data_IF_878503155097
#
_entry.id   IF_878503155097
#
_cell.length_a   1.000
_cell.length_b   1.000
_cell.length_c   1.000
_cell.angle_alpha   90.00
_cell.angle_beta   90.00
_cell.angle_gamma   90.00
#
_symmetry.space_group_name_H-M   'P 1'
#
loop_
_entity.id
_entity.type
_entity.pdbx_description
1 polymer ?
#
# COMPACT_ATOMS: atom_id res chain seq x y z
N UNK A 1 -0.66 -7.71 -22.14
CA UNK A 1 0.48 -7.57 -20.80
C UNK A 1 -0.81 -7.91 -19.44
N UNK A 2 -0.24 -8.82 -18.47
CA UNK A 2 -0.42 -8.66 -17.11
C UNK A 2 0.03 -8.75 -16.67
N UNK A 3 -0.21 -7.97 -15.13
CA UNK A 3 0.40 -7.15 -14.24
C UNK A 3 -0.04 -8.28 -12.71
N UNK A 4 1.45 -8.80 -12.20
CA UNK A 4 1.29 -9.54 -10.75
C UNK A 4 2.07 -8.66 -9.74
N UNK A 5 1.20 -8.45 -8.07
CA UNK A 5 1.52 -7.90 -7.56
C UNK A 5 1.81 -8.69 -6.16
N UNK A 6 3.24 -9.18 -5.72
CA UNK A 6 3.63 -9.81 -4.63
C UNK A 6 3.49 -9.10 -3.66
N UNK A 7 3.05 -8.94 -2.65
CA UNK A 7 3.28 -8.26 -1.25
C UNK A 7 4.12 -8.56 0.03
N UNK A 8 4.30 -8.21 0.76
CA UNK A 8 5.39 -8.36 1.94
C UNK A 8 5.01 -9.73 2.68
N UNK A 9 3.86 -10.34 2.56
CA UNK A 9 3.53 -11.58 3.22
C UNK A 9 4.02 -12.87 2.02
N UNK A 10 3.69 -12.15 0.92
CA UNK A 10 3.90 -13.35 -0.22
C UNK A 10 5.57 -13.64 -0.47
N UNK A 11 6.32 -12.70 0.32
CA UNK A 11 7.60 -12.50 -0.54
C UNK A 11 8.49 -12.64 0.46
N UNK A 12 8.74 -13.10 2.18
CA UNK A 12 8.37 -13.55 3.25
C UNK A 12 10.33 -14.25 3.63
N UNK A 13 10.04 -15.57 3.27
CA UNK A 13 11.27 -16.60 3.14
C UNK A 13 11.74 -16.91 1.95
N UNK A 14 12.33 -17.80 2.07
CA UNK A 14 12.93 -18.55 0.51
C UNK A 14 11.67 -19.28 0.03
N UNK A 15 10.92 -20.09 0.68
CA UNK A 15 9.73 -20.67 0.39
C UNK A 15 9.01 -20.14 -0.42
N UNK A 16 8.04 -18.85 -0.17
CA UNK A 16 7.37 -17.59 -0.74
C UNK A 16 8.12 -17.65 -1.96
N UNK A 17 9.38 -17.32 -1.87
CA UNK A 17 10.15 -16.68 -3.20
C UNK A 17 10.01 -18.00 -4.37
N UNK A 18 9.82 -19.43 -4.19
CA UNK A 18 10.14 -20.56 -4.37
C UNK A 18 8.44 -20.69 -5.51
N UNK A 19 7.37 -20.14 -4.26
CA UNK A 19 6.31 -20.54 -4.86
C UNK A 19 5.88 -19.28 -5.63
N UNK A 20 6.57 -18.08 -6.00
CA UNK A 20 6.23 -17.31 -6.86
C UNK A 20 6.98 -18.08 -8.22
N UNK A 21 7.61 -18.26 -8.41
CA UNK A 21 8.40 -19.08 -9.54
C UNK A 21 7.35 -20.13 -9.89
N UNK A 22 7.09 -20.95 -9.32
CA UNK A 22 5.71 -21.87 -9.64
C UNK A 22 4.70 -21.19 -10.01
N UNK A 23 4.18 -19.84 -9.36
CA UNK A 23 2.75 -19.60 -10.31
C UNK A 23 2.98 -18.77 -11.42
N UNK A 24 4.30 -18.18 -11.27
CA UNK A 24 5.11 -17.84 -12.24
C UNK A 24 4.72 -18.57 -13.76
N UNK A 25 5.41 -19.38 -13.75
CA UNK A 25 5.93 -20.72 -14.55
C UNK A 25 4.41 -21.02 -14.88
N UNK A 26 3.23 -21.36 -13.72
CA UNK A 26 1.82 -21.74 -14.29
C UNK A 26 0.75 -21.18 -14.92
N UNK A 27 1.33 -19.80 -14.58
CA UNK A 27 0.73 -18.68 -15.50
C UNK A 27 1.18 -17.82 -17.44
N UNK A 28 2.62 -18.63 -17.43
CA UNK A 28 2.99 -17.83 -18.49
C UNK A 28 4.23 -17.24 -17.81
N UNK A 29 5.31 -16.87 -19.01
CA UNK A 29 6.34 -15.60 -19.03
C UNK A 29 6.04 -14.20 -19.65
N UNK A 30 5.82 -14.87 -20.24
CA UNK A 30 5.44 -13.92 -21.98
C UNK A 30 4.40 -12.81 -21.49
N UNK A 31 4.48 -11.55 -21.80
CA UNK A 31 3.63 -10.38 -21.13
C UNK A 31 3.59 -9.68 -19.59
N UNK A 32 4.12 -10.56 -18.79
CA UNK A 32 4.13 -10.22 -17.26
C UNK A 32 5.10 -9.27 -16.73
N UNK A 33 4.07 -8.44 -16.01
CA UNK A 33 4.92 -7.91 -15.37
C UNK A 33 4.86 -8.24 -13.66
N UNK A 34 6.00 -8.71 -12.95
CA UNK A 34 6.11 -8.53 -11.37
C UNK A 34 6.23 -7.68 -10.87
N UNK A 35 5.36 -6.68 -9.78
CA UNK A 35 5.96 -6.03 -9.11
C UNK A 35 5.99 -6.74 -7.45
N UNK A 36 6.99 -6.25 -6.88
CA UNK A 36 7.45 -6.89 -5.96
C UNK A 36 7.49 -5.48 -4.42
N UNK A 37 6.85 -5.87 -3.36
CA UNK A 37 7.23 -5.25 -2.06
C UNK A 37 8.64 -5.65 -1.08
N UNK A 38 8.96 -4.79 -0.59
CA UNK A 38 9.62 -5.41 0.65
C UNK A 38 9.05 -6.50 0.92
N UNK A 39 10.19 -7.57 1.74
CA UNK A 39 10.17 -8.49 2.52
C UNK A 39 9.62 -8.67 3.67
N UNK A 40 8.42 -9.04 4.04
CA UNK A 40 7.63 -9.31 5.60
C UNK A 40 7.68 -7.83 5.94
N UNK A 41 7.88 -7.66 6.79
CA UNK A 41 7.96 -6.35 7.78
C UNK A 41 9.50 -5.31 8.06
N UNK A 42 10.19 -5.92 6.65
CA UNK A 42 11.54 -4.80 6.55
C UNK A 42 11.08 -3.33 6.11
N UNK A 43 9.95 -2.69 5.95
CA UNK A 43 9.52 -1.81 5.92
C UNK A 43 9.55 -1.17 7.20
N UNK A 44 8.73 -2.07 7.91
CA UNK A 44 8.44 -1.37 9.76
C UNK A 44 10.27 -1.32 10.08
N UNK A 45 10.62 -2.09 10.03
CA UNK A 45 12.26 -2.39 10.42
C UNK A 45 12.99 -1.27 10.18
N UNK A 46 13.00 -0.61 8.67
CA UNK A 46 13.65 0.69 8.41
C UNK A 46 13.19 1.54 9.05
N UNK A 47 12.02 1.92 9.18
CA UNK A 47 11.16 3.05 9.74
C UNK A 47 11.89 3.52 11.56
N UNK A 48 12.08 1.86 12.28
CA UNK A 48 12.79 1.89 13.32
C UNK A 48 14.02 2.14 12.92
N UNK A 49 14.64 1.78 12.28
CA UNK A 49 16.16 3.10 11.31
C UNK A 49 16.31 3.98 12.15
N UNK A 50 15.21 4.32 11.16
CA UNK A 50 15.75 5.91 10.97
C UNK A 50 14.68 6.89 12.21
N UNK A 51 13.61 5.87 13.07
CA UNK A 51 13.47 7.08 14.20
C UNK A 51 14.96 6.94 15.09
N UNK A 52 15.77 5.44 15.23
CA UNK A 52 16.82 5.63 16.15
C UNK A 52 17.79 6.69 15.66
N UNK A 53 18.10 6.49 14.00
CA UNK A 53 19.31 7.61 13.67
C UNK A 53 18.52 9.08 13.95
N UNK A 54 17.42 9.46 13.73
CA UNK A 54 16.66 10.48 13.99
C UNK A 54 17.17 11.36 15.57
N UNK A 55 17.34 10.13 16.65
CA UNK A 55 17.37 10.25 17.93
C UNK A 55 19.28 10.49 17.83
N UNK A 56 20.25 10.42 16.88
CA UNK A 56 21.28 10.26 17.27
C UNK A 56 21.87 9.01 18.26
N UNK A 57 20.97 7.69 17.80
CA UNK A 57 20.93 6.84 18.72
C UNK A 57 21.94 5.85 17.93
N UNK A 58 23.18 5.10 17.93
CA UNK A 58 23.87 4.82 17.32
C UNK A 58 22.98 3.06 17.22
N UNK A 59 22.53 3.03 17.67
CA UNK A 59 21.80 1.28 17.88
C UNK A 59 21.08 1.38 16.26
N UNK A 60 21.34 1.98 15.40
CA UNK A 60 20.28 2.35 14.30
C UNK A 60 21.34 1.34 13.52
N UNK A 61 22.66 1.20 13.53
CA UNK A 61 24.01 0.61 12.69
C UNK A 61 23.32 -1.03 13.29
N UNK A 62 23.19 -1.61 14.53
CA UNK A 62 22.66 -2.44 15.12
C UNK A 62 21.10 -2.84 14.38
N UNK A 63 20.57 -2.38 13.95
CA UNK A 63 19.40 -2.33 13.64
C UNK A 63 19.52 -2.62 11.75
N UNK A 64 20.12 -2.05 10.98
CA UNK A 64 20.70 -2.54 9.85
C UNK A 64 21.02 -4.09 9.84
N UNK A 65 22.00 -4.50 10.82
CA UNK A 65 22.69 -5.65 10.60
C UNK A 65 22.00 -6.31 10.67
N UNK A 66 20.89 -6.14 11.43
CA UNK A 66 19.51 -7.14 11.81
C UNK A 66 18.76 -7.44 10.30
N UNK A 67 18.31 -6.46 9.92
CA UNK A 67 17.84 -6.33 8.54
C UNK A 67 19.10 -7.03 7.15
N UNK A 68 19.93 -6.99 7.40
CA UNK A 68 21.24 -8.19 6.37
C UNK A 68 20.93 -9.17 6.74
N UNK A 69 21.27 -9.28 8.13
CA UNK A 69 21.33 -11.07 8.28
C UNK A 69 19.80 -12.04 7.89
N UNK A 70 18.72 -11.34 8.48
CA UNK A 70 17.27 -11.46 7.82
C UNK A 70 17.23 -12.02 6.67
N UNK A 71 17.95 -11.03 5.10
CA UNK A 71 17.85 -11.09 3.83
C UNK A 71 19.21 -12.04 3.37
N UNK A 72 20.25 -12.21 4.17
CA UNK A 72 21.21 -13.29 4.03
C UNK A 72 20.98 -14.40 4.25
N UNK A 73 20.03 -14.49 5.33
CA UNK A 73 19.77 -16.58 5.17
C UNK A 73 18.56 -16.72 4.41
N UNK A 74 17.47 -15.82 4.01
CA UNK A 74 17.51 -15.98 2.43
C UNK A 74 18.25 -16.59 1.60
N UNK A 75 19.15 -15.75 1.45
CA UNK A 75 19.88 -15.68 0.05
C UNK A 75 20.85 -17.14 0.24
N UNK A 76 21.01 -17.27 1.60
CA UNK A 76 21.67 -18.78 1.77
C UNK A 76 20.71 -19.87 1.47
N UNK A 77 19.80 -19.78 1.56
CA UNK A 77 18.35 -20.84 1.50
C UNK A 77 18.35 -20.93 0.00
N UNK A 78 18.52 -19.76 -0.91
CA UNK A 78 18.28 -19.68 -2.23
C UNK A 78 19.01 -19.70 -3.50
N UNK A 79 20.31 -19.74 -2.86
CA UNK A 79 21.49 -19.72 -3.41
C UNK A 79 22.46 -20.20 -3.01
N UNK A 80 23.56 -20.62 -4.10
CA UNK A 80 25.43 -21.26 -3.71
C UNK A 80 25.97 -20.47 -3.04
N UNK A 81 26.69 -21.17 -1.97
CA UNK A 81 27.49 -20.09 -1.23
C UNK A 81 28.67 -18.76 -2.03
N UNK A 82 28.79 -19.07 -2.89
CA UNK A 82 29.60 -18.33 -4.00
C UNK A 82 28.99 -17.53 -5.11
N UNK A 83 27.64 -17.01 -4.48
CA UNK A 83 26.49 -16.57 -5.29
C UNK A 83 26.92 -14.92 -5.14
N UNK A 84 27.01 -14.54 -6.87
CA UNK A 84 27.14 -12.88 -6.78
C UNK A 84 26.43 -11.91 -6.13
N UNK A 85 24.98 -13.06 -5.66
CA UNK A 85 23.83 -12.22 -4.47
C UNK A 85 24.20 -11.94 -3.50
N UNK A 86 25.17 -12.40 -2.75
CA UNK A 86 25.93 -11.83 -1.26
C UNK A 86 26.82 -10.78 -1.32
N UNK A 87 27.42 -10.60 -2.13
CA UNK A 87 28.16 -9.41 -2.69
C UNK A 87 26.96 -8.25 -2.72
N UNK A 88 26.21 -8.21 -3.78
CA UNK A 88 25.39 -7.59 -4.28
C UNK A 88 24.31 -6.77 -3.07
N UNK A 89 23.82 -8.22 -2.04
CA UNK A 89 22.98 -7.63 -0.59
C UNK A 89 23.87 -6.29 -0.08
N UNK A 90 25.05 -7.02 0.15
CA UNK A 90 26.26 -6.32 1.09
C UNK A 90 26.43 -4.91 0.41
N UNK A 91 26.37 -4.65 -0.87
CA UNK A 91 26.56 -3.31 -1.42
C UNK A 91 25.45 -2.11 -0.89
N UNK A 92 23.76 -3.20 -1.75
CA UNK A 92 22.87 -2.64 -1.16
C UNK A 92 22.71 -1.91 0.69
N UNK A 93 23.34 -2.54 0.91
CA UNK A 93 23.08 -2.21 2.42
C UNK A 93 24.22 -1.44 2.78
N UNK A 94 25.96 -1.26 2.19
CA UNK A 94 26.49 -0.04 2.40
C UNK A 94 26.11 0.96 1.69
N UNK A 95 25.65 1.10 0.85
CA UNK A 95 24.59 2.32 -0.11
C UNK A 95 23.96 3.06 1.12
N UNK A 96 23.26 2.23 1.87
CA UNK A 96 22.27 2.26 2.93
C UNK A 96 22.68 2.89 3.94
N UNK A 97 24.06 2.48 4.52
CA UNK A 97 24.27 3.10 5.80
C UNK A 97 25.91 4.18 4.97
N UNK A 98 25.88 4.25 3.85
CA UNK A 98 26.84 5.66 3.36
C UNK A 98 25.58 6.94 3.21
N UNK A 99 24.51 6.85 3.23
CA UNK A 99 23.25 7.82 2.87
C UNK A 99 23.15 8.04 4.29
N UNK A 100 22.69 7.65 5.28
CA UNK A 100 22.56 8.19 6.86
C UNK A 100 23.50 8.75 7.24
N UNK A 101 25.00 8.18 6.88
CA UNK A 101 26.53 8.77 7.62
C UNK A 101 26.39 9.84 6.90
N UNK A 102 26.50 10.13 5.41
CA UNK A 102 26.58 11.36 4.99
C UNK A 102 25.42 12.30 4.63
N UNK A 103 24.07 12.00 5.13
CA UNK A 103 22.69 12.79 5.65
C UNK A 103 22.94 14.19 6.10
N UNK A 104 22.76 15.21 5.38
CA UNK A 104 22.83 16.68 5.96
C UNK A 104 21.32 17.19 6.00
N UNK A 105 20.51 16.53 5.27
CA UNK A 105 18.89 16.46 5.03
C UNK A 105 18.17 16.86 6.39
N UNK A 106 17.62 18.21 7.06
CA UNK A 106 16.67 17.84 8.07
C UNK A 106 15.38 17.66 7.94
N UNK A 107 15.18 17.67 6.35
CA UNK A 107 13.40 17.11 6.23
C UNK A 107 13.30 15.83 6.62
N UNK A 108 12.62 15.24 7.28
CA UNK A 108 12.31 14.04 7.78
C UNK A 108 11.36 13.01 6.68
N UNK A 109 10.39 13.70 6.08
CA UNK A 109 9.91 12.96 4.57
C UNK A 109 10.90 12.42 3.65
N UNK A 110 11.87 13.69 3.66
CA UNK A 110 12.76 13.11 2.12
C UNK A 110 13.94 12.14 3.08
N UNK A 111 14.40 12.17 4.22
CA UNK A 111 15.09 10.97 4.52
C UNK A 111 14.43 9.75 4.96
N UNK A 112 12.89 9.45 5.10
CA UNK A 112 12.00 8.41 4.91
C UNK A 112 12.11 7.50 4.06
N UNK A 113 11.64 8.98 3.01
CA UNK A 113 11.81 8.02 1.34
C UNK A 113 13.16 7.37 0.95
N UNK A 114 14.20 8.38 1.47
CA UNK A 114 15.53 7.49 0.70
C UNK A 114 15.45 6.27 1.73
N UNK A 115 15.42 6.14 2.93
CA UNK A 115 15.58 4.44 4.39
C UNK A 115 14.82 3.81 3.94
N UNK A 116 13.09 4.25 3.88
CA UNK A 116 12.73 3.19 3.66
C UNK A 116 12.32 1.59 2.43
N UNK A 117 12.67 3.01 1.48
CA UNK A 117 13.10 2.16 -0.44
C UNK A 117 13.70 0.92 0.16
N UNK A 118 14.62 1.19 0.59
CA UNK A 118 15.85 -0.32 0.56
C UNK A 118 15.33 -1.00 0.56
N UNK A 119 14.08 -1.37 1.36
CA UNK A 119 13.17 -2.50 1.52
C UNK A 119 12.82 -3.18 0.45
N UNK A 120 12.28 -2.27 -0.90
CA UNK A 120 11.71 -2.76 -1.99
C UNK A 120 13.03 -2.79 -3.05
N UNK A 121 14.17 -2.50 -2.82
CA UNK A 121 15.61 -2.35 -3.65
C UNK A 121 16.13 -4.01 -3.03
N UNK A 122 16.17 -4.53 -2.25
CA UNK A 122 16.75 -5.39 -1.32
C UNK A 122 15.60 -6.46 -2.07
N UNK A 123 14.62 -6.48 -1.84
CA UNK A 123 13.52 -7.59 -1.85
C UNK A 123 13.68 -7.90 -3.24
N UNK A 124 13.62 -6.97 -4.32
CA UNK A 124 13.49 -6.73 -6.01
C UNK A 124 14.88 -7.41 -6.29
N UNK A 125 15.58 -7.21 -5.95
CA UNK A 125 17.37 -7.83 -6.29
C UNK A 125 17.25 -9.27 -5.82
N UNK A 126 16.80 -9.58 -5.01
CA UNK A 126 16.97 -11.15 -4.20
C UNK A 126 16.09 -11.63 -5.13
N UNK A 127 15.17 -11.11 -5.63
CA UNK A 127 13.75 -12.07 -6.55
C UNK A 127 14.60 -12.17 -7.73
N UNK A 128 14.98 -11.23 -8.66
CA UNK A 128 15.58 -11.07 -10.07
C UNK A 128 16.36 -12.40 -9.78
N UNK A 129 17.77 -12.18 -9.13
CA UNK A 129 19.07 -13.28 -8.72
C UNK A 129 18.07 -14.45 -8.93
N UNK A 130 17.07 -14.83 -8.41
CA UNK A 130 16.53 -16.04 -8.09
C UNK A 130 16.02 -16.24 -9.70
N UNK A 131 14.82 -15.63 -9.67
CA UNK A 131 14.37 -15.47 -10.88
C UNK A 131 15.21 -15.94 -12.80
N UNK A 132 16.53 -15.62 -12.30
CA UNK A 132 17.84 -15.62 -13.20
C UNK A 132 18.44 -17.54 -12.65
N UNK A 133 18.44 -17.43 -11.59
CA UNK A 133 19.03 -19.21 -11.01
C UNK A 133 18.15 -20.27 -11.74
N UNK A 134 16.86 -19.67 -11.66
CA UNK A 134 15.46 -20.95 -11.72
C UNK A 134 15.62 -20.67 -13.45
N UNK A 135 16.09 -19.87 -14.52
CA UNK A 135 16.64 -20.02 -15.70
C UNK A 135 15.25 -19.18 -16.23
N UNK A 136 14.24 -18.04 -15.30
CA UNK A 136 13.53 -17.00 -16.52
C UNK A 136 14.26 -16.48 -16.67
N UNK A 137 13.98 -15.80 -18.26
CA UNK A 137 14.21 -14.90 -19.04
C UNK A 137 13.30 -13.51 -18.42
N UNK A 138 14.41 -12.71 -17.51
CA UNK A 138 14.07 -11.68 -17.04
C UNK A 138 14.25 -10.03 -17.53
N UNK A 139 13.72 -9.21 -17.82
CA UNK A 139 13.60 -8.22 -17.48
C UNK A 139 13.76 -6.87 -16.65
N UNK A 140 15.05 -6.80 -15.90
CA UNK A 140 14.59 -5.84 -14.48
C UNK A 140 14.59 -4.27 -15.07
N UNK A 141 13.49 -3.56 -14.36
CA UNK A 141 13.31 -2.03 -14.64
C UNK A 141 13.29 -1.61 -13.03
N UNK A 142 14.51 -0.76 -13.00
CA UNK A 142 14.21 0.44 -11.24
C UNK A 142 12.82 1.28 -12.21
N UNK A 143 12.03 0.86 -10.36
CA UNK A 143 10.57 2.15 -10.65
C UNK A 143 10.83 3.22 -10.72
N UNK A 144 12.15 3.92 -10.24
CA UNK A 144 12.27 4.88 -10.23
C UNK A 144 12.72 5.67 -11.59
N UNK A 145 13.22 5.25 -12.23
CA UNK A 145 13.24 5.14 -13.73
C UNK A 145 11.84 5.84 -14.52
N UNK A 146 10.52 4.92 -14.19
CA UNK A 146 9.42 4.82 -14.51
C UNK A 146 8.83 6.03 -13.96
N UNK A 147 8.30 5.77 -12.83
CA UNK A 147 7.76 6.41 -11.75
C UNK A 147 7.53 7.43 -11.01
N UNK A 148 7.69 9.00 -12.53
CA UNK A 148 7.75 9.75 -11.69
C UNK A 148 6.61 10.78 -11.00
N UNK A 149 7.08 11.34 -10.15
CA UNK A 149 6.51 12.37 -9.29
C UNK A 149 6.95 13.61 -8.50
N UNK A 150 5.90 14.30 -8.25
CA UNK A 150 6.51 15.47 -7.17
C UNK A 150 7.14 15.25 -5.91
N UNK A 151 8.06 16.13 -5.51
CA UNK A 151 8.20 16.08 -4.23
C UNK A 151 7.64 15.75 -3.10
N UNK A 152 6.90 15.88 -2.86
CA UNK A 152 5.42 15.80 -1.82
C UNK A 152 6.09 14.28 -1.02
N UNK A 153 7.08 14.20 -0.38
CA UNK A 153 7.53 12.82 -0.28
C UNK A 153 6.51 12.01 0.85
N UNK A 154 6.72 10.49 1.05
CA UNK A 154 6.15 10.00 1.98
C UNK A 154 4.67 9.14 1.19
N UNK A 155 4.19 10.19 0.24
CA UNK A 155 2.58 10.55 -0.38
C UNK A 155 2.76 11.00 -1.50
N UNK A 156 4.18 10.80 -2.12
CA UNK A 156 4.07 11.65 -3.62
C UNK A 156 2.98 11.51 -4.74
N UNK A 157 2.64 11.92 -4.84
CA UNK A 157 1.70 12.56 -6.32
C UNK A 157 2.57 11.99 -7.40
N UNK A 158 1.91 11.68 -8.13
CA UNK A 158 2.28 11.32 -9.80
C UNK A 158 1.90 11.86 -10.69
N UNK A 159 3.12 12.04 -11.37
CA UNK A 159 3.07 13.05 -12.66
C UNK A 159 2.92 11.91 -13.94
N UNK A 160 1.15 11.62 -14.52
CA UNK A 160 0.84 10.42 -14.94
C UNK A 160 1.41 10.75 -16.43
N UNK A 161 1.71 11.61 -16.77
CA UNK A 161 1.84 12.02 -18.20
C UNK A 161 3.67 10.99 -18.47
N UNK A 162 4.69 11.92 -17.49
CA UNK A 162 5.58 11.57 -17.77
C UNK A 162 6.16 9.93 -17.61
N UNK A 163 5.11 9.43 -16.19
CA UNK A 163 5.06 8.16 -15.91
C UNK A 163 4.83 7.32 -16.84
N UNK A 164 3.62 7.39 -17.85
CA UNK A 164 2.55 6.56 -18.53
C UNK A 164 4.32 6.49 -20.27
N UNK A 165 4.84 7.56 -20.35
CA UNK A 165 5.97 7.89 -21.56
C UNK A 165 6.81 7.01 -21.01
N UNK A 166 7.31 7.20 -19.90
CA UNK A 166 8.41 5.91 -19.51
C UNK A 166 8.67 5.16 -19.33
N UNK A 167 7.36 4.90 -19.22
CA UNK A 167 6.88 2.56 -18.54
C UNK A 167 6.79 2.35 -20.27
N UNK A 168 6.30 3.18 -20.92
CA UNK A 168 6.00 2.41 -22.69
C UNK A 168 7.46 2.53 -23.16
N UNK A 169 8.26 3.27 -23.06
CA UNK A 169 9.71 3.24 -23.61
C UNK A 169 10.73 2.16 -23.01
N UNK A 170 10.47 1.61 -22.13
CA UNK A 170 11.31 0.58 -20.98
C UNK A 170 10.63 -0.70 -20.88
N UNK A 171 9.11 -0.70 -21.15
CA UNK A 171 8.60 -1.98 -21.29
C UNK A 171 8.63 -2.74 -22.41
N UNK A 172 9.92 -3.82 -22.77
CA UNK A 172 9.44 -4.71 -24.12
C UNK A 172 8.22 -5.39 -23.77
N UNK A 173 7.73 -5.89 -24.94
CA UNK A 173 6.29 -6.58 -25.44
C UNK A 173 7.15 -8.00 -24.81
N UNK A 174 6.38 -8.94 -24.89
CA UNK A 174 6.84 -10.60 -24.58
C UNK A 174 7.76 -10.61 -23.72
N UNK A 175 8.08 -10.36 -22.97
CA UNK A 175 9.40 -10.14 -21.80
C UNK A 175 8.50 -10.63 -20.28
N UNK A 176 9.13 -11.24 -19.58
CA UNK A 176 8.57 -11.35 -17.96
C UNK A 176 9.74 -10.04 -17.69
N UNK A 177 8.73 -8.92 -16.93
CA UNK A 177 9.64 -7.78 -16.38
C UNK A 177 9.25 -7.99 -14.54
N UNK A 178 10.19 -7.63 -14.34
CA UNK A 178 10.15 -7.48 -12.66
C UNK A 178 10.42 -5.69 -12.15
N UNK A 179 9.81 -5.38 -11.39
CA UNK A 179 10.31 -4.32 -10.57
C UNK A 179 9.77 -4.01 -9.44
N UNK A 180 10.08 -2.86 -8.79
CA UNK A 180 10.25 -2.34 -7.34
C UNK A 180 8.43 -1.90 -7.64
N UNK A 181 7.97 -2.22 -5.93
CA UNK A 181 6.66 -1.49 -5.97
C UNK A 181 6.73 -0.50 -5.23
N UNK A 182 6.20 0.50 -4.32
CA UNK A 182 6.31 1.47 -3.55
C UNK A 182 6.79 2.79 -3.99
N UNK A 183 7.86 2.68 -4.86
CA UNK A 183 9.01 4.47 -4.63
C UNK A 183 8.71 4.57 -6.38
N UNK A 184 8.82 5.39 -6.63
CA UNK A 184 9.17 6.56 -8.00
C UNK A 184 10.44 7.35 -7.35
N UNK A 185 10.13 8.14 -8.31
CA UNK A 185 11.69 9.20 -7.92
C UNK A 185 10.64 10.45 -8.42
N UNK A 186 11.24 12.08 -8.11
CA UNK A 186 11.29 13.02 -8.66
C UNK A 186 12.11 13.49 -9.47
N UNK A 187 11.94 14.84 -9.85
CA UNK A 187 12.32 15.62 -10.88
C UNK A 187 14.27 15.48 -10.76
N UNK A 188 14.71 15.41 -9.51
CA UNK A 188 15.70 15.43 -9.17
C UNK A 188 16.34 14.27 -9.18
N UNK A 189 15.71 13.23 -9.36
CA UNK A 189 16.22 11.94 -8.99
C UNK A 189 16.46 11.19 -8.00
N UNK A 190 15.81 11.89 -6.98
CA UNK A 190 15.30 11.39 -5.31
C UNK A 190 14.43 10.63 -5.28
N UNK A 191 14.57 9.81 -4.31
CA UNK A 191 13.82 8.24 -4.39
C UNK A 191 12.44 8.91 -3.88
N UNK A 192 11.27 8.89 -4.27
CA UNK A 192 9.72 9.40 -3.71
C UNK A 192 9.24 7.76 -3.22
N UNK A 193 8.64 8.09 -2.14
CA UNK A 193 7.15 6.89 -1.85
C UNK A 193 5.99 7.23 -2.37
N UNK A 194 5.44 6.12 -2.83
CA UNK A 194 3.58 6.42 -2.78
C UNK A 194 2.91 6.37 -2.09
N UNK A 195 3.15 6.20 -0.60
CA UNK A 195 2.08 6.36 0.57
C UNK A 195 1.77 4.86 0.65
N UNK A 196 0.84 4.56 1.49
CA UNK A 196 -0.37 3.43 1.89
C UNK A 196 -0.78 2.93 0.55
N UNK A 197 0.18 1.05 0.78
CA UNK A 197 -0.53 0.02 -0.12
C UNK A 197 0.31 0.54 -1.73
N UNK A 198 1.12 1.39 -1.57
CA UNK A 198 2.01 1.84 -2.94
C UNK A 198 2.25 0.97 -3.60
N UNK A 199 2.33 -0.57 -3.02
CA UNK A 199 3.02 -1.10 -4.03
C UNK A 199 1.88 -2.01 -5.24
N UNK A 200 0.94 -2.00 -4.53
CA UNK A 200 -0.43 -2.20 -5.07
C UNK A 200 -0.88 -1.18 -6.08
N UNK A 201 -0.66 0.10 -5.94
CA UNK A 201 -0.70 1.18 -6.85
C UNK A 201 0.52 1.37 -7.63
N UNK A 202 1.35 1.05 -7.46
CA UNK A 202 2.23 0.41 -8.67
C UNK A 202 1.91 -0.49 -9.21
N UNK A 203 1.69 -1.69 -9.30
CA UNK A 203 0.47 -2.62 -10.35
C UNK A 203 -0.07 -1.76 -11.26
N UNK A 204 -1.22 -1.29 -10.36
CA UNK A 204 -1.80 -0.40 -11.02
C UNK A 204 -1.86 0.80 -12.02
N UNK A 205 -0.50 1.47 -11.67
CA UNK A 205 0.26 2.56 -12.52
C UNK A 205 0.85 1.68 -13.88
N UNK A 206 1.51 0.85 -13.38
CA UNK A 206 2.03 -0.02 -14.83
C UNK A 206 0.80 -0.81 -15.85
N UNK A 207 -0.20 -1.32 -15.01
CA UNK A 207 -1.29 -1.46 -15.84
C UNK A 207 -2.00 -0.95 -16.57
N UNK A 208 -2.12 0.87 -16.16
CA UNK A 208 -3.21 1.79 -16.73
C UNK A 208 -2.17 2.37 -17.86
N UNK A 209 -0.74 2.49 -17.60
CA UNK A 209 0.05 3.02 -18.29
C UNK A 209 0.09 2.07 -19.92
N UNK A 210 0.14 0.52 -19.24
CA UNK A 210 0.68 -0.01 -20.67
C UNK A 210 -1.13 -0.76 -21.50
N UNK A 211 -1.99 -0.02 -20.61
CA UNK A 211 -3.55 -0.85 -20.81
C UNK A 211 -3.43 -2.70 -20.89
N UNK A 212 -3.02 -2.63 -19.53
CA UNK A 212 -2.99 -4.43 -19.16
C UNK A 212 -4.28 -4.98 -19.51
N UNK A 213 -4.35 -6.17 -19.37
CA UNK A 213 -5.01 -7.38 -19.49
C UNK A 213 -6.10 -7.25 -18.27
N UNK A 214 -5.39 -7.55 -17.29
CA UNK A 214 -5.35 -7.40 -15.61
C UNK A 214 -4.51 -7.42 -15.05
N UNK A 215 -4.61 -6.86 -13.23
CA UNK A 215 -3.89 -6.88 -12.31
C UNK A 215 -4.53 -7.77 -11.34
N UNK A 216 -3.66 -8.96 -11.29
CA UNK A 216 -3.68 -9.59 -10.28
C UNK A 216 -2.52 -9.36 -9.13
N UNK A 217 -3.33 -9.32 -7.66
CA UNK A 217 -2.81 -8.49 -6.09
C UNK A 217 -2.83 -9.99 -5.49
N UNK A 218 -1.72 -10.57 -5.12
CA UNK A 218 -1.31 -12.09 -4.28
C UNK A 218 -1.03 -11.39 -3.20
N UNK A 219 -1.87 -12.11 -2.19
CA UNK A 219 -2.01 -12.22 -0.92
C UNK A 219 -2.05 -13.08 0.12
N UNK A 220 -2.12 -13.31 1.66
CA UNK A 220 -2.28 -14.12 2.22
C UNK A 220 -3.78 -14.54 2.38
N UNK A 221 -4.62 -14.26 2.01
CA UNK A 221 -6.17 -13.75 2.18
C UNK A 221 -6.65 -14.45 1.04
N UNK A 222 -7.82 -15.60 0.94
CA UNK A 222 -8.59 -16.65 -0.41
C UNK A 222 -8.65 -15.20 -0.82
N UNK A 223 -9.02 -13.75 -0.87
CA UNK A 223 -10.00 -13.04 -1.68
C UNK A 223 -10.15 -11.60 -0.95
N UNK A 224 -11.17 -11.09 -1.40
CA UNK A 224 -12.37 -10.09 -0.58
C UNK A 224 -13.44 -10.77 0.13
N UNK A 225 -13.99 -11.05 1.56
CA UNK A 225 -14.53 -11.69 2.20
C UNK A 225 -15.34 -10.31 2.70
N UNK A 226 -16.58 -10.93 2.75
CA UNK A 226 -18.35 -9.94 3.37
C UNK A 226 -17.81 -9.43 4.97
N UNK A 227 -16.92 -10.39 5.71
CA UNK A 227 -16.40 -9.68 7.07
C UNK A 227 -14.97 -10.22 7.16
N UNK A 228 -14.50 -8.91 8.45
CA UNK A 228 -13.29 -9.94 8.73
C UNK A 228 -13.13 -11.08 9.41
N UNK A 229 -12.51 -11.61 9.39
CA UNK A 229 -12.73 -13.15 10.06
C UNK A 229 -12.23 -13.54 11.26
N UNK A 230 -11.31 -12.65 11.86
CA UNK A 230 -11.11 -12.30 12.69
C UNK A 230 -12.13 -11.70 13.90
N UNK A 231 -13.09 -11.14 13.15
CA UNK A 231 -14.61 -10.25 14.01
C UNK A 231 -15.31 -11.26 13.81
N UNK A 232 -15.79 -12.03 12.80
CA UNK A 232 -16.95 -12.54 12.16
C UNK A 232 -16.37 -14.51 12.17
N UNK A 233 -16.95 -15.53 12.57
CA UNK A 233 -16.87 -16.29 12.38
C UNK A 233 -16.92 -17.04 11.32
N UNK A 234 -18.39 -16.57 10.26
CA UNK A 234 -18.65 -17.52 9.12
C UNK A 234 -18.92 -16.44 8.27
N UNK A 235 -17.32 -15.77 7.34
CA UNK A 235 -17.06 -15.00 6.64
C UNK A 235 -17.10 -15.98 5.09
N UNK A 236 -17.79 -15.51 4.21
CA UNK A 236 -18.00 -15.88 3.01
C UNK A 236 -16.59 -15.02 1.40
N UNK A 237 -16.29 -15.87 0.92
CA UNK A 237 -15.77 -15.17 -0.02
C UNK A 237 -17.07 -14.73 -1.11
N UNK A 238 -16.44 -13.30 -1.09
CA UNK A 238 -16.95 -12.27 -2.82
C UNK A 238 -16.48 -13.06 -3.75
N UNK A 239 -17.19 -13.81 -4.77
CA UNK A 239 -16.54 -13.85 -6.23
C UNK A 239 -15.77 -12.93 -6.80
N UNK A 240 -16.93 -11.92 -6.62
CA UNK A 240 -16.76 -10.72 -7.27
C UNK A 240 -17.56 -9.68 -6.88
N UNK A 241 -16.88 -8.55 -7.33
CA UNK A 241 -17.92 -6.96 -6.49
C UNK A 241 -17.27 -6.12 -8.03
N UNK A 242 -18.24 -5.14 -7.85
CA UNK A 242 -17.82 -3.97 -8.80
C UNK A 242 -16.57 -2.89 -7.79
N UNK A 243 -16.25 -1.95 -9.03
CA UNK A 243 -15.22 -1.14 -8.50
C UNK A 243 -15.96 -0.35 -7.82
N UNK A 244 -16.75 0.17 -7.85
CA UNK A 244 -17.97 1.16 -6.68
C UNK A 244 -17.84 0.50 -5.43
N UNK A 245 -18.50 -0.72 -5.28
CA UNK A 245 -18.71 -1.57 -4.11
C UNK A 245 -16.99 -1.64 -3.12
N UNK A 246 -16.18 -2.22 -4.26
CA UNK A 246 -14.45 -2.33 -3.26
C UNK A 246 -14.08 -0.92 -3.17
N UNK A 247 -14.35 0.19 -3.86
CA UNK A 247 -13.80 1.82 -3.32
C UNK A 247 -15.02 2.09 -1.79
N UNK A 248 -16.31 1.68 -2.20
CA UNK A 248 -16.75 1.66 -0.56
C UNK A 248 -16.28 0.65 0.24
N UNK A 249 -16.14 -0.46 0.41
CA UNK A 249 -15.89 -1.25 1.64
C UNK A 249 -14.27 -0.63 2.09
N UNK A 250 -13.67 -0.71 0.85
CA UNK A 250 -12.27 -0.41 1.73
C UNK A 250 -12.21 1.31 1.84
N UNK A 251 -13.15 2.47 1.86
CA UNK A 251 -13.10 3.40 2.58
C UNK A 251 -13.63 3.05 3.82
N UNK A 252 -15.15 2.22 4.52
CA UNK A 252 -15.13 1.87 5.51
C UNK A 252 -14.15 1.17 6.04
N UNK A 253 -13.34 0.70 5.43
CA UNK A 253 -12.31 0.08 6.24
C UNK A 253 -11.80 -1.24 6.32
N UNK A 254 -12.29 -2.29 4.93
CA UNK A 254 -11.93 -3.26 4.48
C UNK A 254 -10.66 -3.34 3.64
N UNK A 255 -9.68 -3.68 4.57
CA UNK A 255 -8.36 -3.81 4.62
C UNK A 255 -7.62 -4.73 3.01
N UNK A 256 -8.38 -4.70 2.12
CA UNK A 256 -8.10 -5.76 0.88
C UNK A 256 -7.29 -4.67 -0.45
N UNK A 257 -7.85 -4.13 -0.64
CA UNK A 257 -7.50 -2.91 -1.88
C UNK A 257 -7.72 -1.68 -1.02
N UNK A 258 -6.64 -0.64 -1.24
CA UNK A 258 -6.97 0.39 -1.14
C UNK A 258 -7.51 1.54 -2.70
N UNK A 259 -8.56 2.42 -2.15
CA UNK A 259 -9.56 3.18 -3.02
C UNK A 259 -7.92 3.63 -4.60
N UNK A 260 -6.80 4.26 -3.86
CA UNK A 260 -5.87 4.65 -4.90
C UNK A 260 -5.78 3.66 -6.27
N UNK A 261 -5.40 2.12 -5.23
CA UNK A 261 -5.19 1.43 -6.48
C UNK A 261 -6.23 1.05 -7.50
N UNK A 262 -7.47 1.15 -6.99
CA UNK A 262 -8.77 0.90 -8.21
C UNK A 262 -9.25 2.45 -8.94
N UNK A 263 -8.32 3.44 -9.06
CA UNK A 263 -9.32 4.76 -9.36
C UNK A 263 -8.60 4.19 -10.42
N UNK A 264 -7.58 4.21 -11.76
CA UNK A 264 -6.38 4.00 -12.33
C UNK A 264 -6.72 2.97 -13.50
N UNK A 265 -7.34 1.70 -12.57
CA UNK A 265 -7.76 0.37 -13.25
C UNK A 265 -9.41 0.71 -13.68
N UNK A 266 -9.97 1.59 -12.64
CA UNK A 266 -11.51 2.08 -13.00
C UNK A 266 -11.64 2.97 -14.47
N UNK A 267 -10.50 3.48 -14.19
CA UNK A 267 -10.71 4.76 -15.88
C UNK A 267 -10.63 3.91 -17.09
N UNK A 268 -9.59 2.42 -17.06
CA UNK A 268 -9.23 1.65 -18.30
C UNK A 268 -10.59 0.20 -18.07
N UNK A 269 -11.42 0.71 -16.79
CA UNK A 269 -11.89 -1.37 -17.07
C UNK A 269 -11.09 -2.10 -17.05
N UNK A 270 -9.73 -2.17 -16.47
CA UNK A 270 -8.92 -2.80 -16.53
C UNK A 270 -9.14 -3.90 -15.28
N UNK A 271 -9.55 -5.48 -15.14
CA UNK A 271 -10.46 -5.83 -13.84
C UNK A 271 -9.03 -6.45 -13.26
N UNK A 272 -9.69 -6.50 -11.60
CA UNK A 272 -8.39 -6.74 -10.54
C UNK A 272 -8.77 -8.15 -10.40
N UNK A 273 -7.96 -9.00 -9.27
CA UNK A 273 -7.72 -9.95 -8.76
C UNK A 273 -7.06 -9.85 -7.88
N UNK A 274 -7.75 -10.18 -6.94
CA UNK A 274 -7.25 -10.81 -5.11
C UNK A 274 -7.06 -12.26 -4.96
N UNK A 275 -6.21 -12.53 -5.07
CA UNK A 275 -5.72 -14.17 -4.87
C UNK A 275 -5.32 -14.77 -3.83
N UNK A 276 -5.70 -15.83 -3.59
CA UNK A 276 -4.16 -16.40 -2.60
C UNK A 276 -3.35 -16.78 -2.90
N UNK A 277 -2.39 -16.20 -2.52
CA UNK A 277 -0.57 -16.79 -2.67
C UNK A 277 -0.25 -18.18 -2.68
N UNK A 278 -1.55 -18.72 -1.53
CA UNK A 278 -1.13 -20.09 -1.08
C UNK A 278 -2.06 -21.21 -1.43
N UNK A 279 -2.91 -20.38 -2.00
CA UNK A 279 -3.84 -21.07 -3.31
C UNK A 279 -4.01 -21.07 -4.66
N UNK A 280 -3.14 -20.81 -5.48
CA UNK A 280 -2.62 -20.08 -6.51
C UNK A 280 -4.21 -20.73 -7.81
N UNK A 281 -4.61 -21.79 -7.51
CA UNK A 281 -5.15 -22.21 -8.54
C UNK A 281 -6.75 -21.70 -8.69
N UNK A 282 -7.58 -21.23 -6.78
CA UNK A 282 -8.42 -20.76 -6.65
C UNK A 282 -9.22 -19.32 -7.48
N UNK A 283 -9.72 -19.43 -7.70
CA UNK A 283 -10.22 -17.68 -8.54
C UNK A 283 -9.91 -16.41 -7.76
N UNK A 284 -10.28 -16.49 -6.29
CA UNK A 284 -10.08 -15.50 -5.52
C UNK A 284 -11.25 -14.69 -5.81
N UNK A 285 -11.09 -13.21 -5.65
CA UNK A 285 -12.30 -12.06 -6.08
C UNK A 285 -11.67 -11.52 -7.63
N UNK A 286 -13.08 -11.20 -8.32
CA UNK A 286 -12.73 -10.51 -9.81
C UNK A 286 -13.26 -8.96 -9.01
N UNK A 287 -12.41 -8.25 -9.09
CA UNK A 287 -13.37 -6.50 -9.40
C UNK A 287 -13.53 -6.35 -10.33
N UNK A 288 -14.31 -5.60 -11.03
CA UNK A 288 -14.57 -5.27 -13.07
C UNK A 288 -15.66 -4.20 -12.40
N UNK A 289 -16.15 -4.19 -13.63
CA UNK A 289 -16.98 -2.88 -14.24
C UNK A 289 -18.38 -3.54 -14.20
N UNK A 290 -19.43 -2.71 -13.88
CA UNK A 290 -20.72 -3.04 -14.07
C UNK A 290 -21.10 -4.70 -13.41
N UNK A 291 -21.00 -5.52 -12.48
CA UNK A 291 -21.23 -6.30 -12.14
C UNK A 291 -21.01 -6.15 -10.69
N UNK A 292 -22.45 -7.14 -10.44
CA UNK A 292 -22.89 -7.25 -9.02
C UNK A 292 -22.07 -7.74 -7.84
N UNK A 293 -22.13 -7.95 -6.26
CA UNK A 293 -21.38 -8.50 -5.92
C UNK A 293 -21.84 -9.50 -5.74
N UNK A 294 -21.13 -11.35 -6.16
CA UNK A 294 -21.51 -12.17 -5.88
C UNK A 294 -20.48 -13.22 -5.05
N UNK A 295 -21.14 -13.75 -3.65
CA UNK A 295 -23.22 -13.74 -3.88
C UNK A 295 -23.42 -12.69 -3.52
N UNK A 296 -24.77 -12.68 -3.74
CA UNK A 296 -25.28 -11.41 -3.24
C UNK A 296 -25.58 -11.13 -1.69
N UNK A 297 -24.46 -11.16 -0.75
CA UNK A 297 -24.47 -11.37 0.72
C UNK A 297 -24.34 -9.93 1.07
N UNK A 298 -24.99 -9.70 2.46
CA UNK A 298 -24.78 -8.34 3.30
C UNK A 298 -23.18 -8.64 3.79
N UNK A 299 -22.29 -7.75 3.22
CA UNK A 299 -20.80 -7.00 3.79
C UNK A 299 -20.95 -6.34 5.05
N UNK A 300 -19.92 -7.11 6.35
CA UNK A 300 -19.96 -6.45 7.54
C UNK A 300 -18.50 -5.95 7.71
N UNK A 301 -18.29 -4.10 7.63
CA UNK A 301 -17.09 -3.68 7.99
C UNK A 301 -17.26 -3.51 9.64
N UNK A 302 -15.97 -3.29 10.77
CA UNK A 302 -16.35 -2.85 11.89
C UNK A 302 -14.99 -2.25 11.72
N UNK A 303 -15.21 -0.63 12.25
CA UNK A 303 -14.07 0.20 12.69
C UNK A 303 -14.34 0.59 14.07
N UNK A 304 -13.29 0.07 14.73
CA UNK A 304 -12.78 0.40 15.93
C UNK A 304 -12.80 1.80 16.31
N UNK A 305 -12.30 1.90 17.62
CA UNK A 305 -11.89 3.47 18.31
C UNK A 305 -12.82 4.63 17.71
N UNK A 306 -14.13 4.37 17.61
CA UNK A 306 -15.22 5.60 16.93
C UNK A 306 -15.25 5.91 18.49
N UNK A 307 -15.85 7.23 18.04
CA UNK A 307 -16.82 8.41 19.23
C UNK A 307 -17.73 8.90 18.69
N UNK A 308 -18.71 8.53 19.15
CA UNK A 308 -20.45 9.69 18.92
C UNK A 308 -20.55 10.73 19.59
N UNK A 309 -20.29 11.86 18.41
CA UNK A 309 -20.78 12.80 18.79
C UNK A 309 -22.11 13.75 18.84
N UNK A 310 -22.98 13.61 19.38
CA UNK A 310 -24.23 14.06 19.26
C UNK A 310 -24.54 15.51 19.96
N UNK A 311 -24.61 16.47 18.80
CA UNK A 311 -25.02 18.16 18.92
C UNK A 311 -26.24 18.52 18.98
N UNK A 312 -26.78 19.32 20.02
CA UNK A 312 -28.40 19.92 19.57
C UNK A 312 -28.16 21.52 19.82
N UNK A 313 -28.91 22.09 19.27
CA UNK A 313 -28.96 23.56 19.93
C UNK A 313 -29.48 23.84 21.29
N UNK A 314 -28.97 24.47 21.89
CA UNK A 314 -29.13 25.29 23.51
C UNK A 314 -30.63 25.24 23.74
N UNK A 315 -31.36 26.07 22.56
CA UNK A 315 -32.59 26.71 22.90
C UNK A 315 -33.87 25.73 21.96
N UNK A 316 -33.45 24.40 21.33
CA UNK A 316 -34.46 23.94 20.45
C UNK A 316 -34.55 24.78 19.13
N UNK A 317 -33.82 25.39 18.85
CA UNK A 317 -33.76 25.81 17.54
C UNK A 317 -33.19 24.81 16.48
N UNK A 318 -33.26 24.64 15.27
CA UNK A 318 -33.35 23.95 14.25
C UNK A 318 -31.67 24.12 13.89
N UNK A 319 -31.40 22.93 13.69
CA UNK A 319 -29.62 23.11 12.95
C UNK A 319 -29.76 23.07 11.66
N UNK A 320 -29.17 24.42 11.10
CA UNK A 320 -29.37 24.72 10.12
C UNK A 320 -28.03 24.55 9.17
N UNK A 321 -27.76 24.99 8.19
CA UNK A 321 -26.06 24.77 7.33
C UNK A 321 -24.98 25.75 7.89
N UNK A 322 -25.38 26.82 8.28
CA UNK A 322 -24.20 27.69 9.10
C UNK A 322 -23.89 26.64 10.47
N UNK A 323 -24.73 25.90 11.26
CA UNK A 323 -24.01 25.20 12.32
C UNK A 323 -23.44 24.20 11.76
N UNK A 324 -23.98 23.40 11.07
CA UNK A 324 -23.13 22.06 10.11
C UNK A 324 -21.86 22.71 9.71
N UNK A 325 -21.82 23.58 8.77
CA UNK A 325 -20.49 24.62 8.38
C UNK A 325 -19.38 24.70 9.64
N UNK A 326 -20.28 25.23 10.96
CA UNK A 326 -19.24 25.67 11.87
C UNK A 326 -18.83 24.15 12.19
N UNK A 327 -19.52 23.49 12.73
CA UNK A 327 -19.03 21.76 13.16
C UNK A 327 -17.97 21.35 12.19
N UNK A 328 -18.01 21.43 10.80
CA UNK A 328 -17.07 20.73 9.91
C UNK A 328 -15.93 21.25 10.05
N UNK A 329 -16.21 22.31 10.08
CA UNK A 329 -14.53 23.10 10.60
C UNK A 329 -14.06 23.24 11.57
N UNK A 330 -14.24 22.94 12.75
CA UNK A 330 -13.77 22.76 14.08
C UNK A 330 -13.27 20.98 14.17
N UNK A 331 -14.22 20.06 13.52
CA UNK A 331 -13.46 18.89 13.19
C UNK A 331 -12.28 18.81 12.45
N UNK A 332 -12.24 19.51 10.93
CA UNK A 332 -11.27 19.88 10.20
C UNK A 332 -10.03 20.07 11.49
N UNK A 333 -9.99 21.65 11.74
CA UNK A 333 -9.25 22.25 12.85
C UNK A 333 -8.45 21.35 13.68
N UNK A 334 -9.44 20.59 14.75
CA UNK A 334 -8.65 19.82 15.63
C UNK A 334 -8.44 18.23 14.87
N UNK A 335 -8.75 17.96 13.85
CA UNK A 335 -8.05 16.83 12.78
C UNK A 335 -9.05 15.62 13.14
N UNK A 336 -10.33 15.84 13.44
CA UNK A 336 -10.76 14.72 13.51
C UNK A 336 -11.68 14.05 12.43
N UNK A 337 -11.19 13.10 11.39
CA UNK A 337 -12.01 12.47 10.75
C UNK A 337 -13.41 12.15 10.88
N UNK A 338 -13.99 12.78 10.00
CA UNK A 338 -15.66 12.15 9.90
C UNK A 338 -15.73 10.64 9.27
N UNK A 339 -16.56 9.82 9.99
CA UNK A 339 -16.92 8.65 9.58
C UNK A 339 -18.15 8.30 9.08
N UNK A 340 -19.24 8.80 9.71
CA UNK A 340 -20.72 8.69 9.66
C UNK A 340 -21.17 10.23 10.06
N UNK A 341 -22.56 10.70 9.59
CA UNK A 341 -23.12 11.84 9.63
C UNK A 341 -24.57 11.52 9.98
N UNK A 342 -25.11 11.80 10.70
CA UNK A 342 -26.86 11.93 10.66
C UNK A 342 -27.19 13.16 11.20
N UNK A 343 -28.45 13.79 10.09
CA UNK A 343 -28.98 14.68 10.49
C UNK A 343 -29.96 15.10 11.02
N UNK A 344 -30.55 16.05 11.80
CA UNK A 344 -32.12 15.78 12.30
C UNK A 344 -32.54 17.32 12.38
N UNK A 345 -33.26 17.82 12.78
CA UNK A 345 -34.26 19.02 12.63
C UNK A 345 -33.16 19.71 13.75
N UNK A 346 -33.42 19.17 14.62
CA UNK A 346 -32.73 20.07 15.99
C UNK A 346 -31.34 19.31 16.57
N UNK A 347 -30.47 18.51 15.89
CA UNK A 347 -29.52 17.32 16.32
C UNK A 347 -28.98 17.47 15.26
N UNK A 348 -27.49 17.33 15.32
CA UNK A 348 -26.46 16.71 14.27
C UNK A 348 -25.47 15.44 15.15
N UNK A 349 -25.66 14.47 14.47
CA UNK A 349 -24.80 13.37 15.06
C UNK A 349 -23.97 12.70 14.02
N UNK A 350 -22.52 13.18 14.77
CA UNK A 350 -21.23 12.69 13.79
C UNK A 350 -20.37 11.65 14.65
N UNK A 351 -20.22 10.62 14.01
CA UNK A 351 -19.00 9.71 14.29
C UNK A 351 -17.88 10.07 14.11
N UNK A 352 -17.02 10.12 14.61
CA UNK A 352 -15.33 10.51 14.33
C UNK A 352 -14.06 9.82 14.91
N UNK A 353 -13.06 9.95 14.22
CA UNK A 353 -12.01 9.23 14.83
C UNK A 353 -10.96 9.92 15.62
N UNK A 354 -10.97 9.64 17.04
CA UNK A 354 -10.16 10.35 17.94
C UNK A 354 -8.49 9.88 17.73
N UNK A 355 -7.84 9.42 16.21
CA UNK A 355 -6.25 9.25 16.57
C UNK A 355 -5.75 10.05 16.95
N UNK A 356 -5.76 11.42 17.23
CA UNK A 356 -4.77 12.32 17.50
C UNK A 356 -4.85 12.44 19.07
N UNK A 357 -6.25 12.61 19.70
CA UNK A 357 -6.24 12.56 21.41
C UNK A 357 -6.85 13.88 21.37
N UNK A 358 -7.10 14.35 20.85
CA UNK A 358 -7.82 16.31 20.63
C UNK A 358 -9.38 15.94 20.99
N UNK A 359 -10.33 15.24 21.07
CA UNK A 359 -11.56 15.19 21.63
C UNK A 359 -11.80 15.98 22.40
N UNK A 360 -11.38 16.13 23.66
CA UNK A 360 -11.64 17.20 24.89
C UNK A 360 -11.50 18.65 24.63
N UNK A 361 -10.33 18.53 23.90
CA UNK A 361 -10.44 20.21 23.24
C UNK A 361 -11.43 20.75 22.11
N UNK A 362 -12.20 19.17 21.37
CA UNK A 362 -13.15 20.08 20.48
C UNK A 362 -14.41 19.84 21.09
N UNK A 363 -14.96 19.20 21.91
CA UNK A 363 -15.77 19.38 23.04
C UNK A 363 -15.86 20.32 23.76
N UNK A 364 -14.76 20.89 24.09
CA UNK A 364 -15.30 22.15 24.79
C UNK A 364 -15.30 23.75 23.91
N UNK A 365 -15.14 23.28 22.77
CA UNK A 365 -15.34 24.55 21.69
C UNK A 365 -16.67 24.27 21.65
N UNK A 366 -16.98 22.77 21.42
CA UNK A 366 -18.09 22.73 20.03
C UNK A 366 -19.69 22.90 21.72
N UNK A 367 -19.34 23.14 23.11
CA UNK A 367 -19.92 23.59 24.22
C UNK A 367 -20.62 24.72 23.97
N UNK A 368 -19.42 25.51 23.56
CA UNK A 368 -19.72 26.95 23.74
C UNK A 368 -21.42 27.01 22.64
N UNK A 369 -21.31 26.20 21.90
CA UNK A 369 -23.06 27.06 20.75
C UNK A 369 -23.70 25.67 20.77
N UNK A 370 -23.17 24.36 21.26
CA UNK A 370 -24.65 23.42 21.40
C UNK A 370 -24.20 23.00 22.66
N UNK A 371 -25.56 21.91 22.44
CA UNK A 371 -25.40 21.28 23.91
C UNK A 371 -24.44 19.98 23.26
N UNK A 372 -23.76 19.06 23.98
CA UNK A 372 -22.87 17.98 23.35
C UNK A 372 -22.64 17.19 24.48
N UNK A 373 -23.23 15.52 23.64
CA UNK A 373 -23.21 14.60 24.28
C UNK A 373 -21.80 13.66 23.18
N UNK A 374 -21.34 12.69 24.35
CA UNK A 374 -20.16 12.33 23.75
C UNK A 374 -20.46 10.51 24.34
#
# INVERSE_FOLDING_TARGET
MKVFKFGGASVKNSDSIRNIVEIIRSYGTNELIVVVSAMDKTTNALENVLELYLKNNQEYLKKIDQIFIFHDKICRDLFPKNHNVFSGLKNIITKLVSFLKNNKSPNYSFVYDQTVSYGELISTFIINSYFIEEKLKTNFIDARNCIKTDDYYRAANLNWELTQKNIKQQVENDSLIITQGFIGSNSNNFTTTLGREGSDYSAAIFAYALNATSVTIWKDVPGVLNGDPRVFQNTQLLNQISYREAIELAFYGASVIHPKTLQPLQRKEIPLYVKSFENPIKPGTAVSKGKTIEPNIPCYIVKKNQVLLRLSSIDFSFIVEENISYIFSMLHEYQMPVELIQNSAISFSVCVNNKYKRLEELVLVLRSKFNVEV
#
